data_IF_702804893482
#
_entry.id   IF_702804893482
#
_cell.length_a   1.000
_cell.length_b   1.000
_cell.length_c   1.000
_cell.angle_alpha   90.00
_cell.angle_beta   90.00
_cell.angle_gamma   90.00
#
_symmetry.space_group_name_H-M   'P 1'
#
loop_
_entity.id
_entity.type
_entity.pdbx_description
1 polymer ?
#
# COMPACT_ATOMS: atom_id res chain seq x y z
N UNK A 1 -9.39 -27.56 -23.97
CA UNK A 1 -10.48 -26.56 -23.84
C UNK A 1 -10.06 -25.50 -23.20
N UNK A 2 -8.91 -24.95 -23.74
CA UNK A 2 -8.51 -23.87 -23.14
C UNK A 2 -8.81 -21.98 -22.83
N UNK A 3 -9.68 -21.66 -21.72
CA UNK A 3 -10.20 -20.27 -21.73
C UNK A 3 -8.85 -19.68 -21.17
N UNK A 4 -7.82 -18.43 -22.37
CA UNK A 4 -6.98 -17.59 -21.87
C UNK A 4 -8.08 -16.47 -22.81
N UNK A 5 -8.35 -15.61 -21.63
CA UNK A 5 -9.30 -14.63 -22.03
C UNK A 5 -9.33 -13.88 -21.09
N UNK A 6 -8.25 -12.51 -20.84
CA UNK A 6 -8.31 -10.85 -21.00
C UNK A 6 -8.54 -10.91 -18.82
N UNK A 7 -6.90 -11.32 -18.67
CA UNK A 7 -6.88 -10.08 -17.68
C UNK A 7 -6.06 -8.61 -18.17
N UNK A 8 -7.17 -7.69 -18.51
CA UNK A 8 -6.28 -6.27 -18.96
C UNK A 8 -7.49 -5.18 -19.74
N UNK A 9 -8.39 -5.02 -17.99
CA UNK A 9 -9.64 -3.89 -18.71
C UNK A 9 -9.80 -3.58 -16.90
N UNK A 10 -9.20 -2.95 -16.29
CA UNK A 10 -9.50 -2.05 -15.26
C UNK A 10 -8.41 -1.06 -15.21
N UNK A 11 -7.71 -0.58 -16.04
CA UNK A 11 -6.95 0.67 -15.66
C UNK A 11 -6.95 1.89 -17.15
N UNK A 12 -8.36 2.04 -17.50
CA UNK A 12 -8.72 3.25 -18.47
C UNK A 12 -9.64 4.02 -17.99
N UNK A 13 -10.15 5.30 -16.95
CA UNK A 13 -11.02 5.42 -16.61
C UNK A 13 -11.03 6.89 -15.67
N UNK A 14 -9.49 7.73 -15.92
CA UNK A 14 -9.71 9.26 -14.91
C UNK A 14 -8.97 9.81 -16.38
N UNK A 15 -9.86 10.36 -16.99
CA UNK A 15 -9.20 11.84 -17.90
C UNK A 15 -10.46 12.32 -17.30
N UNK A 16 -10.20 13.23 -16.01
CA UNK A 16 -10.98 14.57 -16.06
C UNK A 16 -10.45 16.14 -15.99
N UNK A 17 -11.09 16.09 -16.94
CA UNK A 17 -10.63 17.47 -17.75
C UNK A 17 -10.08 18.44 -16.38
N UNK A 18 -8.82 18.62 -16.72
CA UNK A 18 -8.63 20.31 -16.26
C UNK A 18 -8.04 21.07 -17.25
N UNK A 19 -8.57 22.06 -17.52
CA UNK A 19 -8.19 23.42 -18.64
C UNK A 19 -7.67 23.83 -17.78
N UNK A 20 -6.40 23.37 -17.75
CA UNK A 20 -5.45 24.89 -17.66
C UNK A 20 -4.03 24.83 -18.87
N UNK A 21 -4.59 25.98 -19.47
CA UNK A 21 -3.82 26.58 -20.26
C UNK A 21 -2.35 26.82 -19.60
N UNK A 22 -1.52 25.91 -19.60
CA UNK A 22 -0.33 26.81 -19.96
C UNK A 22 -0.15 27.90 -20.40
N UNK A 23 -0.15 28.96 -19.85
CA UNK A 23 0.65 30.01 -20.49
C UNK A 23 2.11 29.83 -21.04
N UNK A 24 2.19 29.62 -22.45
CA UNK A 24 3.41 29.54 -22.68
C UNK A 24 4.49 30.44 -22.75
N UNK A 25 5.54 30.44 -21.67
CA UNK A 25 6.77 31.77 -21.54
C UNK A 25 7.07 32.51 -22.73
N UNK A 26 6.52 32.11 -23.75
CA UNK A 26 6.76 32.86 -25.05
C UNK A 26 6.10 34.03 -25.46
N UNK A 27 4.77 34.03 -25.03
CA UNK A 27 3.91 34.58 -25.01
C UNK A 27 4.08 35.88 -23.66
N UNK A 28 4.83 35.58 -22.87
CA UNK A 28 5.13 36.51 -21.45
C UNK A 28 6.02 37.53 -22.23
N UNK A 29 6.89 36.84 -22.53
CA UNK A 29 7.93 37.71 -23.40
C UNK A 29 7.90 38.34 -24.71
N UNK A 30 6.72 37.97 -25.51
CA UNK A 30 6.27 38.69 -26.30
C UNK A 30 5.34 40.08 -25.89
N UNK A 31 4.96 39.97 -24.84
CA UNK A 31 3.76 41.29 -24.50
C UNK A 31 4.82 42.42 -23.67
N UNK A 32 5.94 41.55 -23.14
CA UNK A 32 7.40 42.54 -22.79
C UNK A 32 7.83 43.12 -23.62
N UNK A 33 8.18 42.64 -25.17
CA UNK A 33 8.83 43.66 -26.09
C UNK A 33 7.44 44.27 -27.01
N UNK A 34 6.37 43.62 -26.86
CA UNK A 34 5.69 44.87 -27.25
C UNK A 34 5.18 45.82 -26.64
N UNK A 35 5.53 45.93 -25.21
CA UNK A 35 5.25 46.99 -24.72
C UNK A 35 6.39 47.78 -24.20
N UNK A 36 8.01 47.38 -24.99
CA UNK A 36 9.08 48.14 -25.15
C UNK A 36 9.03 49.19 -26.45
N UNK A 37 8.23 47.96 -27.38
CA UNK A 37 8.13 48.86 -28.13
C UNK A 37 6.47 50.50 -28.21
N UNK A 38 5.66 50.01 -27.52
CA UNK A 38 4.77 51.34 -26.87
C UNK A 38 5.91 52.54 -26.75
N UNK A 39 6.60 52.05 -25.31
CA UNK A 39 7.40 53.00 -24.68
C UNK A 39 8.49 53.73 -25.82
N UNK A 40 8.94 53.07 -26.53
CA UNK A 40 9.87 53.84 -27.45
C UNK A 40 8.94 54.72 -28.71
N UNK A 41 7.64 53.94 -28.76
CA UNK A 41 6.57 55.06 -29.97
C UNK A 41 5.99 56.33 -28.93
N UNK A 42 5.83 56.47 -27.94
CA UNK A 42 5.72 57.75 -27.62
C UNK A 42 6.66 58.48 -27.81
N UNK A 43 7.75 58.74 -27.69
CA UNK A 43 8.52 60.05 -28.00
C UNK A 43 8.38 60.55 -29.15
N UNK A 44 7.64 60.21 -29.99
CA UNK A 44 7.31 60.27 -31.21
C UNK A 44 6.41 61.28 -31.69
N UNK A 45 5.15 60.96 -30.99
CA UNK A 45 4.02 61.95 -30.74
C UNK A 45 3.60 62.99 -30.66
N UNK A 46 5.07 63.51 -30.58
CA UNK A 46 5.17 65.04 -31.18
C UNK A 46 4.86 65.45 -32.72
N UNK A 47 3.53 65.49 -32.63
CA UNK A 47 3.30 66.04 -34.44
C UNK A 47 3.63 67.78 -34.47
N UNK A 48 4.21 68.08 -35.37
CA UNK A 48 4.77 69.67 -35.04
C UNK A 48 3.47 70.99 -35.39
N UNK A 49 2.35 70.40 -35.68
CA UNK A 49 1.32 71.01 -36.17
C UNK A 49 0.30 71.60 -35.43
N UNK A 50 0.01 71.12 -34.42
CA UNK A 50 -1.03 71.68 -33.25
C UNK A 50 -0.68 71.56 -32.04
N UNK A 51 -0.55 72.85 -31.37
CA UNK A 51 -0.49 73.37 -30.07
C UNK A 51 0.07 74.37 -29.77
N UNK A 52 -0.66 75.10 -29.25
CA UNK A 52 0.48 76.93 -28.37
C UNK A 52 1.34 76.95 -27.60
N UNK A 53 2.18 77.54 -28.23
CA UNK A 53 3.79 77.89 -27.36
C UNK A 53 3.42 77.84 -26.44
N UNK A 54 3.36 77.35 -24.87
CA UNK A 54 3.42 77.18 -23.83
C UNK A 54 4.45 75.50 -23.41
N UNK A 55 5.50 75.78 -22.99
CA UNK A 55 6.35 74.57 -22.80
C UNK A 55 5.74 74.26 -21.59
N UNK A 56 5.32 74.87 -20.87
CA UNK A 56 4.47 74.57 -19.88
C UNK A 56 3.60 73.65 -19.72
N UNK A 57 3.08 73.72 -20.90
CA UNK A 57 1.54 72.74 -20.96
C UNK A 57 1.93 71.18 -21.53
N UNK A 58 3.09 71.23 -22.05
CA UNK A 58 3.75 70.28 -22.79
C UNK A 58 4.55 69.57 -21.87
N UNK A 59 5.31 70.28 -20.87
CA UNK A 59 5.81 69.65 -19.74
C UNK A 59 4.56 69.06 -18.73
N UNK A 60 4.06 69.65 -18.62
CA UNK A 60 2.58 68.61 -17.27
C UNK A 60 2.36 67.92 -18.24
N UNK A 61 1.92 67.99 -19.55
CA UNK A 61 1.45 66.75 -20.34
C UNK A 61 2.58 65.19 -20.28
N UNK A 62 3.33 65.72 -20.16
CA UNK A 62 4.35 64.76 -20.52
C UNK A 62 4.78 63.93 -19.10
N UNK A 63 4.76 64.82 -17.92
CA UNK A 63 5.16 64.39 -16.45
C UNK A 63 3.43 63.56 -16.31
N UNK A 64 1.84 64.20 -16.53
CA UNK A 64 0.97 63.49 -16.35
C UNK A 64 1.27 62.03 -17.06
N UNK A 65 1.79 61.93 -17.99
CA UNK A 65 1.60 60.64 -18.95
C UNK A 65 2.89 59.80 -18.31
N UNK A 66 4.25 60.52 -17.92
CA UNK A 66 5.26 59.29 -16.93
C UNK A 66 4.26 58.64 -15.81
N UNK A 67 3.75 59.63 -15.13
CA UNK A 67 3.02 59.26 -13.96
C UNK A 67 2.33 58.12 -14.00
N UNK A 68 0.77 58.12 -15.30
CA UNK A 68 0.18 57.61 -15.84
C UNK A 68 0.73 56.22 -15.99
N UNK A 69 1.96 55.87 -16.87
CA UNK A 69 2.62 54.40 -17.29
C UNK A 69 3.31 54.14 -15.96
N UNK A 70 4.09 54.85 -15.14
CA UNK A 70 4.83 54.16 -14.00
C UNK A 70 3.35 53.81 -12.92
N UNK A 71 2.70 54.15 -12.85
CA UNK A 71 1.72 53.27 -11.61
C UNK A 71 1.15 52.63 -12.76
N UNK A 72 0.85 52.68 -13.83
CA UNK A 72 0.09 51.09 -14.22
C UNK A 72 1.22 50.28 -14.48
N UNK A 73 2.38 50.41 -14.63
CA UNK A 73 3.32 49.43 -14.60
C UNK A 73 3.62 48.45 -13.28
N UNK A 74 3.76 49.33 -12.31
CA UNK A 74 3.64 49.42 -10.43
C UNK A 74 2.40 48.36 -10.74
N UNK A 75 1.09 48.79 -10.55
CA UNK A 75 0.00 48.24 -10.77
C UNK A 75 -0.51 46.59 -10.79
N UNK A 76 0.59 46.48 -12.31
CA UNK A 76 0.24 45.48 -13.29
C UNK A 76 1.67 44.51 -12.51
N UNK A 77 2.31 45.03 -11.95
CA UNK A 77 3.72 44.49 -11.59
C UNK A 77 3.49 43.61 -9.97
N UNK A 78 2.41 44.19 -9.21
CA UNK A 78 1.77 43.98 -8.31
C UNK A 78 1.03 42.84 -8.21
N UNK A 79 -0.58 43.49 -9.44
CA UNK A 79 -1.34 42.20 -9.57
C UNK A 79 -0.80 40.96 -10.13
N UNK A 80 0.46 40.93 -10.84
CA UNK A 80 0.93 39.72 -11.28
C UNK A 80 1.47 38.66 -10.20
N UNK A 81 2.39 39.48 -9.69
CA UNK A 81 2.98 38.94 -7.91
C UNK A 81 1.88 38.85 -6.73
N UNK A 82 0.77 38.79 -7.10
CA UNK A 82 -0.39 38.43 -6.15
C UNK A 82 -0.98 37.16 -6.84
N UNK A 83 -0.85 37.08 -8.15
CA UNK A 83 -1.88 36.07 -8.80
C UNK A 83 -0.69 35.10 -8.78
N UNK A 84 0.57 35.25 -8.94
CA UNK A 84 1.07 33.99 -8.90
C UNK A 84 1.59 33.50 -7.55
N UNK A 85 2.01 34.30 -6.35
CA UNK A 85 1.37 34.30 -5.08
C UNK A 85 0.16 33.27 -4.58
N UNK A 86 -0.45 33.59 -5.09
CA UNK A 86 -1.88 32.89 -4.91
C UNK A 86 -2.05 31.63 -5.56
N UNK A 87 -1.85 31.36 -7.23
CA UNK A 87 -1.53 30.28 -8.15
C UNK A 87 -0.48 28.98 -7.16
N UNK A 88 0.63 29.83 -6.47
CA UNK A 88 1.51 28.75 -5.87
C UNK A 88 0.94 28.22 -4.83
N UNK A 89 0.68 29.17 -3.74
CA UNK A 89 -0.03 28.82 -2.99
C UNK A 89 -1.82 27.89 -2.71
N UNK A 90 -2.18 28.14 -3.55
CA UNK A 90 -3.31 27.14 -3.97
C UNK A 90 -2.53 25.29 -4.53
N UNK A 91 -1.62 25.74 -5.42
CA UNK A 91 -1.04 24.68 -6.32
C UNK A 91 -0.16 23.53 -4.75
N UNK A 92 0.14 24.43 -4.01
CA UNK A 92 0.82 23.69 -2.71
C UNK A 92 -0.44 22.86 -1.70
N UNK A 93 -1.35 23.34 -1.69
CA UNK A 93 -2.38 22.92 -0.66
C UNK A 93 -2.83 21.73 -1.16
N UNK A 94 -2.92 21.56 -2.67
CA UNK A 94 -3.48 20.45 -3.37
C UNK A 94 -2.42 19.49 -3.06
N UNK A 95 -1.69 19.54 -3.77
CA UNK A 95 -0.12 18.91 -3.64
C UNK A 95 -0.53 18.05 -2.23
N UNK A 96 -0.77 19.01 -1.18
CA UNK A 96 -0.36 18.23 0.25
C UNK A 96 -1.74 17.14 0.55
N UNK A 97 -2.84 17.88 0.22
CA UNK A 97 -4.00 17.26 0.01
C UNK A 97 -3.82 16.33 -0.36
N UNK A 98 -3.61 16.25 -2.12
CA UNK A 98 -3.48 14.72 -2.87
C UNK A 98 -2.61 13.83 -1.82
N UNK A 99 -1.51 13.92 -1.57
CA UNK A 99 -0.23 13.36 -0.74
C UNK A 99 -1.01 12.83 0.24
N UNK A 100 -1.41 13.23 1.36
CA UNK A 100 -2.86 12.80 2.50
C UNK A 100 -3.29 12.03 2.01
N UNK A 101 -4.51 12.02 1.22
CA UNK A 101 -5.38 11.30 0.54
C UNK A 101 -4.89 10.19 0.05
N UNK A 102 -3.49 10.06 -0.44
CA UNK A 102 -3.07 8.89 -1.08
C UNK A 102 -2.26 8.14 0.11
N UNK A 103 -1.44 8.69 0.98
CA UNK A 103 -1.21 7.94 2.48
C UNK A 103 -2.03 7.24 3.07
N UNK A 104 -3.03 7.81 3.11
CA UNK A 104 -4.74 7.22 4.07
C UNK A 104 -5.12 6.08 3.26
N UNK A 105 -5.04 6.24 1.63
CA UNK A 105 -5.62 5.40 1.15
C UNK A 105 -4.81 3.78 0.86
N UNK A 106 -3.43 4.10 1.04
CA UNK A 106 -2.22 3.02 0.93
C UNK A 106 -2.03 2.71 2.54
N UNK A 107 -2.41 3.28 3.79
CA UNK A 107 -2.58 2.30 5.01
C UNK A 107 -3.93 1.79 4.96
N UNK A 108 -5.60 2.26 4.60
CA UNK A 108 -6.31 1.60 4.40
C UNK A 108 -6.67 0.14 3.84
N UNK A 109 -5.82 -0.27 2.74
CA UNK A 109 -5.53 -0.84 1.96
C UNK A 109 -4.75 -2.16 2.19
N UNK A 110 -3.46 -1.34 3.22
CA UNK A 110 -2.44 -2.02 3.77
C UNK A 110 -3.18 -2.86 5.43
N UNK A 111 -3.98 -2.16 5.78
CA UNK A 111 -4.40 -2.78 6.94
C UNK A 111 -5.96 -3.97 7.10
N UNK A 112 -6.82 -3.46 5.58
CA UNK A 112 -7.43 -4.30 5.08
C UNK A 112 -6.82 -5.76 4.69
N UNK A 113 -5.78 -5.70 3.69
CA UNK A 113 -4.99 -6.85 3.31
C UNK A 113 -4.37 -7.77 4.38
N UNK A 114 -3.83 -7.06 5.61
CA UNK A 114 -3.25 -7.46 6.63
C UNK A 114 -4.61 -8.36 7.57
N UNK A 115 -5.55 -7.76 7.70
CA UNK A 115 -6.60 -8.20 8.56
C UNK A 115 -7.11 -9.10 7.65
N UNK A 116 -7.58 -9.56 6.58
CA UNK A 116 -7.63 -10.80 5.38
C UNK A 116 -6.69 -11.90 5.90
N UNK A 117 -5.51 -11.44 5.80
CA UNK A 117 -4.59 -12.46 5.66
C UNK A 117 -4.54 -13.23 7.65
N UNK A 118 -4.38 -12.31 8.07
CA UNK A 118 -4.58 -12.88 9.50
C UNK A 118 -5.89 -13.58 9.49
N UNK A 119 -7.33 -13.48 9.03
CA UNK A 119 -8.68 -14.33 9.30
C UNK A 119 -8.09 -15.27 8.45
N UNK A 120 -7.84 -15.66 7.54
CA UNK A 120 -7.04 -16.77 6.51
C UNK A 120 -6.16 -17.63 7.49
N UNK A 121 -4.97 -16.60 8.31
CA UNK A 121 -4.44 -17.91 8.75
C UNK A 121 -4.71 -18.21 10.04
N UNK A 122 -5.12 -17.53 10.91
CA UNK A 122 -6.47 -18.11 11.73
C UNK A 122 -7.33 -19.45 11.50
N UNK A 123 -8.02 -19.32 10.72
CA UNK A 123 -9.20 -20.32 9.77
C UNK A 123 -7.92 -21.42 9.79
N UNK A 124 -7.07 -21.55 8.58
CA UNK A 124 -6.45 -22.75 8.21
C UNK A 124 -5.32 -23.28 9.50
N UNK A 125 -5.19 -22.82 10.31
CA UNK A 125 -4.44 -23.06 11.71
C UNK A 125 -6.06 -23.48 12.80
N UNK A 126 -6.63 -23.02 12.92
CA UNK A 126 -8.07 -24.01 13.60
C UNK A 126 -8.42 -25.35 12.85
N UNK A 127 -8.25 -25.29 11.22
CA UNK A 127 -8.54 -26.40 10.66
C UNK A 127 -7.35 -27.54 10.51
N UNK A 128 -6.41 -27.20 10.79
CA UNK A 128 -5.39 -27.97 10.80
C UNK A 128 -5.01 -28.37 12.28
N UNK A 129 -5.11 -27.82 13.31
CA UNK A 129 -5.61 -28.35 14.49
C UNK A 129 -7.18 -29.26 14.48
N UNK A 130 -7.96 -29.04 14.50
CA UNK A 130 -8.99 -29.71 14.41
C UNK A 130 -8.58 -31.49 13.28
N UNK A 131 -8.01 -30.94 12.29
CA UNK A 131 -6.96 -32.45 11.36
C UNK A 131 -6.48 -33.19 12.59
N UNK A 132 -5.45 -32.61 13.22
CA UNK A 132 -4.66 -33.43 14.31
C UNK A 132 -5.23 -34.10 15.59
N UNK A 133 -6.28 -33.11 16.10
CA UNK A 133 -7.35 -34.02 16.89
C UNK A 133 -8.06 -35.33 16.35
N UNK A 134 -8.51 -34.64 15.12
CA UNK A 134 -8.89 -36.19 14.59
C UNK A 134 -8.46 -37.36 14.55
N UNK A 135 -6.97 -36.54 13.98
CA UNK A 135 -6.19 -38.14 13.69
C UNK A 135 -5.80 -39.20 14.90
N UNK A 136 -5.31 -38.15 15.65
CA UNK A 136 -5.06 -38.87 17.14
C UNK A 136 -6.11 -39.31 17.70
N UNK A 137 -7.01 -38.66 17.87
CA UNK A 137 -8.51 -39.59 18.52
C UNK A 137 -8.35 -40.58 17.31
N UNK A 138 -8.67 -41.33 15.89
CA UNK A 138 -8.32 -42.33 15.39
C UNK A 138 -7.00 -42.92 15.83
N UNK A 139 -5.94 -42.49 15.41
CA UNK A 139 -4.55 -43.69 16.41
C UNK A 139 -4.98 -44.07 17.38
N UNK A 140 -5.24 -42.93 18.88
CA UNK A 140 -5.85 -43.65 20.06
C UNK A 140 -6.62 -44.76 20.43
N UNK A 141 -7.74 -44.55 19.00
CA UNK A 141 -8.81 -46.03 19.02
C UNK A 141 -8.32 -46.74 18.74
N UNK A 142 -7.16 -46.90 17.78
CA UNK A 142 -6.86 -48.19 17.03
C UNK A 142 -5.87 -48.71 17.86
N UNK A 143 -4.85 -47.98 19.01
CA UNK A 143 -3.89 -47.99 19.80
C UNK A 143 -4.83 -49.03 21.00
N UNK A 144 -5.81 -48.53 21.69
CA UNK A 144 -6.33 -49.06 23.08
C UNK A 144 -7.13 -50.57 21.78
N UNK A 145 -7.12 -50.88 20.74
CA UNK A 145 -7.78 -52.15 20.29
C UNK A 145 -7.07 -53.32 19.76
N UNK A 146 -5.44 -53.06 20.26
CA UNK A 146 -4.61 -53.85 20.28
C UNK A 146 -3.84 -54.17 21.45
N UNK A 147 -2.90 -55.09 21.43
CA UNK A 147 -2.10 -55.89 22.51
C UNK A 147 -0.83 -54.98 22.02
N UNK A 148 -0.09 -54.70 23.13
CA UNK A 148 1.20 -54.14 22.98
C UNK A 148 2.54 -54.66 23.36
N UNK A 149 3.53 -54.88 23.14
CA UNK A 149 4.91 -55.70 23.63
C UNK A 149 5.21 -54.73 24.89
N UNK A 150 5.44 -54.97 25.53
CA UNK A 150 5.60 -54.10 26.92
C UNK A 150 7.18 -54.18 27.06
N UNK A 151 7.81 -54.72 26.18
CA UNK A 151 9.19 -54.36 26.16
C UNK A 151 9.42 -53.42 24.59
N UNK A 152 8.81 -53.53 23.51
CA UNK A 152 9.54 -52.25 23.16
C UNK A 152 8.05 -51.59 22.12
N UNK A 153 6.91 -51.71 22.67
CA UNK A 153 5.78 -50.97 22.08
C UNK A 153 5.19 -50.88 20.76
N UNK A 154 5.79 -52.49 19.97
CA UNK A 154 5.32 -53.24 18.88
C UNK A 154 3.83 -53.92 19.33
N UNK A 155 3.22 -53.92 18.21
CA UNK A 155 1.72 -55.12 18.57
C UNK A 155 2.68 -56.47 18.78
N UNK A 156 1.82 -57.33 19.70
CA UNK A 156 2.38 -57.90 20.64
C UNK A 156 1.35 -59.19 20.00
N UNK A 157 2.02 -60.36 19.76
CA UNK A 157 1.07 -61.45 19.18
C UNK A 157 1.51 -62.34 20.49
N UNK A 158 2.55 -62.58 21.63
CA UNK A 158 2.61 -63.51 22.27
C UNK A 158 2.18 -62.85 23.73
N UNK A 159 0.91 -63.62 24.55
CA UNK A 159 0.63 -63.26 25.93
C UNK A 159 1.05 -63.65 26.88
N UNK A 160 1.77 -63.37 28.31
CA UNK A 160 2.07 -63.95 29.51
C UNK A 160 1.26 -63.92 30.34
N UNK A 161 0.92 -63.16 30.88
CA UNK A 161 -0.01 -62.79 31.90
C UNK A 161 -1.23 -61.30 31.53
N UNK A 162 -2.21 -61.21 32.96
CA UNK A 162 -2.66 -59.93 32.46
C UNK A 162 -2.12 -58.47 32.23
N UNK A 163 -1.92 -57.70 31.71
CA UNK A 163 -1.15 -56.66 31.29
C UNK A 163 -0.01 -56.44 30.80
N UNK A 164 0.78 -57.85 30.50
CA UNK A 164 1.87 -58.45 29.85
C UNK A 164 1.99 -59.31 28.67
N UNK A 165 2.37 -58.83 27.67
CA UNK A 165 2.60 -59.73 26.14
C UNK A 165 3.64 -58.94 25.38
N UNK A 166 4.40 -59.85 24.70
CA UNK A 166 5.45 -59.70 23.54
C UNK A 166 5.10 -59.72 22.05
N UNK A 167 6.33 -59.23 21.44
CA UNK A 167 6.29 -59.15 19.98
C UNK A 167 6.32 -60.54 19.45
N UNK A 168 7.73 -61.31 20.41
CA UNK A 168 8.68 -62.24 20.03
C UNK A 168 9.18 -62.81 21.53
N UNK A 169 10.10 -63.47 21.07
CA UNK A 169 10.51 -64.62 22.52
C UNK A 169 11.93 -63.31 23.06
N UNK A 170 12.81 -63.12 22.26
CA UNK A 170 13.54 -62.02 22.43
C UNK A 170 13.20 -61.12 23.38
N UNK A 171 12.34 -60.30 23.17
CA UNK A 171 11.38 -59.22 24.35
C UNK A 171 11.36 -59.89 25.29
N UNK A 172 10.60 -61.07 24.96
CA UNK A 172 10.56 -61.68 26.26
C UNK A 172 11.26 -62.18 27.19
N UNK A 173 13.00 -62.81 26.63
CA UNK A 173 13.71 -63.07 27.31
C UNK A 173 14.39 -61.97 27.89
N UNK A 174 14.28 -60.19 27.58
CA UNK A 174 14.83 -59.30 28.12
C UNK A 174 14.16 -58.61 29.00
N UNK A 175 13.01 -59.01 28.83
CA UNK A 175 11.90 -58.54 30.08
C UNK A 175 12.14 -59.60 31.18
N UNK A 176 11.89 -60.38 31.09
CA UNK A 176 11.93 -61.92 31.79
C UNK A 176 12.57 -61.79 33.40
N UNK A 177 13.81 -61.00 33.14
CA UNK A 177 14.25 -60.69 35.02
C UNK A 177 13.90 -60.31 35.69
N UNK A 178 12.92 -59.14 35.10
CA UNK A 178 12.21 -58.45 35.77
C UNK A 178 10.50 -59.04 35.74
N UNK A 179 9.68 -58.64 34.68
CA UNK A 179 8.57 -59.91 34.94
C UNK A 179 8.55 -61.26 35.84
N UNK A 180 9.34 -62.19 36.33
CA UNK A 180 9.25 -63.21 36.54
C UNK A 180 8.71 -63.07 38.22
N UNK A 181 9.14 -61.86 38.75
CA UNK A 181 9.51 -62.27 40.52
C UNK A 181 7.58 -61.70 40.25
N UNK A 182 6.81 -61.04 39.16
CA UNK A 182 5.54 -61.20 39.82
C UNK A 182 4.35 -61.52 38.24
N UNK A 183 5.39 -62.76 37.38
CA UNK A 183 4.37 -62.93 36.74
C UNK A 183 3.16 -64.30 37.39
N UNK A 184 2.04 -63.70 37.02
CA UNK A 184 0.31 -64.70 37.30
C UNK A 184 0.25 -65.26 36.48
N UNK A 185 1.17 -66.15 35.34
CA UNK A 185 0.86 -67.03 34.45
C UNK A 185 1.32 -68.18 35.51
N UNK A 186 0.00 -68.78 35.79
CA UNK A 186 0.24 -70.59 36.67
C UNK A 186 1.20 -71.06 35.83
N UNK A 187 1.67 -71.54 36.58
CA UNK A 187 2.88 -72.95 35.83
C UNK A 187 2.13 -74.19 36.18
N UNK A 188 1.43 -74.48 34.39
CA UNK A 188 0.39 -75.66 34.25
C UNK A 188 1.24 -76.98 35.16
N UNK A 189 0.84 -77.08 35.94
CA UNK A 189 0.94 -78.75 36.37
C UNK A 189 0.39 -79.19 35.77
N UNK A 190 1.46 -79.92 35.02
CA UNK A 190 0.96 -81.01 33.90
C UNK A 190 -0.68 -82.34 34.59
N UNK A 191 -1.78 -81.99 33.49
CA UNK A 191 -2.36 -82.87 33.18
C UNK A 191 -2.52 -83.74 31.79
#
# INVERSE_FOLDING_TARGET
>A
MDARGTKREMMDDHHQIIGNQVVDPRHLVQDQQDLTNEHAQVENWAHPGIMSNSEDVKRIVLEIHRHMLSEYHRSRQKLLIEVTEKLHEEFLAEEEKTRGELVQQFKEELESTKEELDKKYRESLKYELAQLEERHRKEMMNVKRQQWCYQCEKEAIYPCCWNTAYCGVDCQQQHWPQHKKYCKRKKGGAR
#
